data_IF_267452522154
#
_entry.id   IF_267452522154
#
_cell.length_a   1.000
_cell.length_b   1.000
_cell.length_c   1.000
_cell.angle_alpha   90.00
_cell.angle_beta   90.00
_cell.angle_gamma   90.00
#
_symmetry.space_group_name_H-M   'P 1'
#
loop_
_entity.id
_entity.type
_entity.pdbx_description
1 polymer ?
#
# COMPACT_ATOMS: atom_id res chain seq x y z
N UNK A 1 13.42 -2.03 -16.69
CA UNK A 1 12.13 -1.92 -15.26
C UNK A 1 11.87 -0.33 -15.79
N UNK A 2 10.45 -0.52 -15.42
CA UNK A 2 9.66 0.98 -15.28
C UNK A 2 9.56 1.26 -13.60
N UNK A 3 9.89 2.50 -13.88
CA UNK A 3 10.18 3.02 -12.61
C UNK A 3 8.52 3.67 -12.61
N UNK A 4 7.34 3.01 -10.96
CA UNK A 4 6.23 3.79 -11.16
C UNK A 4 6.48 4.55 -10.23
N UNK A 5 6.33 5.88 -10.04
CA UNK A 5 5.91 6.95 -8.87
C UNK A 5 4.68 6.54 -8.18
N UNK A 6 4.92 5.67 -7.61
CA UNK A 6 3.35 5.96 -6.37
C UNK A 6 3.01 6.82 -5.61
N UNK A 7 2.39 7.80 -5.77
CA UNK A 7 2.08 8.77 -4.96
C UNK A 7 0.68 9.01 -3.94
N UNK A 8 -0.13 7.88 -4.29
CA UNK A 8 -1.32 8.28 -3.55
C UNK A 8 -1.91 6.75 -3.70
N UNK A 9 -2.52 5.84 -2.48
CA UNK A 9 -2.77 4.29 -2.75
C UNK A 9 -4.21 4.51 -2.20
N UNK A 10 -4.99 4.49 -2.73
CA UNK A 10 -6.84 5.00 -2.13
C UNK A 10 -7.05 2.91 -1.45
N UNK A 11 -7.18 3.02 -0.38
CA UNK A 11 -6.83 1.42 0.26
C UNK A 11 -8.44 1.77 1.30
N UNK A 12 -9.01 0.85 1.31
CA UNK A 12 -9.95 1.05 2.29
C UNK A 12 -9.55 0.80 4.04
N UNK A 13 -8.92 1.26 4.59
CA UNK A 13 -8.72 0.92 5.68
C UNK A 13 -9.42 -0.15 6.58
N UNK A 14 -10.35 -0.95 6.41
CA UNK A 14 -10.88 -2.21 6.69
C UNK A 14 -10.54 -2.94 7.45
N UNK A 15 -10.38 -3.91 8.44
CA UNK A 15 -9.38 -4.61 9.25
C UNK A 15 -8.91 -5.59 8.79
N UNK A 16 -9.48 -5.92 7.69
CA UNK A 16 -8.82 -7.24 6.98
C UNK A 16 -7.63 -6.64 5.38
N UNK A 17 -7.23 -5.07 5.25
CA UNK A 17 -6.36 -4.89 4.49
C UNK A 17 -4.99 -5.11 4.88
N UNK A 18 -4.59 -4.72 6.40
CA UNK A 18 -2.97 -5.33 6.74
C UNK A 18 -3.16 -7.04 6.38
N UNK A 19 -3.70 -7.82 6.69
CA UNK A 19 -3.94 -9.43 6.73
C UNK A 19 -3.14 -9.48 4.46
N UNK A 20 -4.77 -8.98 4.04
CA UNK A 20 -4.70 -9.28 2.84
C UNK A 20 -3.59 -9.02 1.85
N UNK A 21 -2.87 -7.69 2.72
CA UNK A 21 -2.63 -6.94 0.98
C UNK A 21 -0.97 -6.98 1.86
N UNK A 22 -0.22 -7.43 2.87
CA UNK A 22 0.65 -7.14 4.16
C UNK A 22 2.13 -7.59 2.31
N UNK A 23 1.80 -8.24 1.52
CA UNK A 23 3.39 -9.10 0.80
C UNK A 23 3.20 -7.80 -0.12
N UNK A 24 1.81 -7.18 -0.63
CA UNK A 24 1.77 -6.72 -1.88
C UNK A 24 2.65 -5.05 -1.55
N UNK A 25 1.75 -4.96 0.12
CA UNK A 25 2.72 -3.81 0.17
C UNK A 25 4.36 -3.67 0.63
N UNK A 26 4.68 -4.93 1.05
CA UNK A 26 6.33 -5.15 1.07
C UNK A 26 7.00 -4.77 -0.60
N UNK A 27 5.76 -5.49 -0.92
CA UNK A 27 6.77 -5.70 -2.66
C UNK A 27 6.60 -3.90 -3.71
N UNK A 28 6.15 -3.23 -2.98
CA UNK A 28 5.69 -2.00 -3.20
C UNK A 28 6.05 -1.03 -2.71
N UNK A 29 7.50 -1.49 -1.63
CA UNK A 29 7.97 -0.72 -0.77
C UNK A 29 6.83 0.76 -0.07
N UNK A 30 5.50 -0.13 -0.04
CA UNK A 30 4.37 0.84 0.92
C UNK A 30 4.40 1.49 2.29
N UNK A 31 4.35 2.22 3.18
CA UNK A 31 4.29 1.74 4.61
C UNK A 31 3.48 3.01 5.27
N UNK A 32 3.10 3.17 5.98
CA UNK A 32 1.85 3.01 6.92
C UNK A 32 1.33 5.04 6.89
N UNK A 33 2.52 5.57 5.73
CA UNK A 33 1.96 7.20 5.43
C UNK A 33 1.82 7.28 4.28
N UNK A 34 1.59 5.89 3.55
CA UNK A 34 1.34 5.92 2.38
C UNK A 34 -0.06 5.32 2.60
N UNK A 35 -0.83 4.74 3.21
CA UNK A 35 -2.24 4.19 3.52
C UNK A 35 -2.59 5.29 4.59
N UNK A 36 -1.75 6.20 4.50
CA UNK A 36 -3.22 7.39 5.34
C UNK A 36 -3.47 8.52 4.87
N UNK A 37 -4.82 9.28 4.36
CA UNK A 37 -5.17 10.55 3.58
C UNK A 37 -3.98 11.38 3.08
#
# INVERSE_FOLDING_TARGET
MANFEIRRVLIDPGSSVDIMYARTFETLQLNEHNLTP
#
